data_IF_034066114512
#
_entry.id   IF_034066114512
#
_cell.length_a   1.000
_cell.length_b   1.000
_cell.length_c   1.000
_cell.angle_alpha   90.00
_cell.angle_beta   90.00
_cell.angle_gamma   90.00
#
_symmetry.space_group_name_H-M   'P 1'
#
loop_
_entity.id
_entity.type
_entity.pdbx_description
1 polymer ?
#
# COMPACT_ATOMS: atom_id res chain seq x y z
N UNK A 1 0.95 10.58 -15.05
CA UNK A 1 1.85 11.81 -15.38
C UNK A 1 1.72 12.92 -15.41
N UNK A 2 0.65 13.52 -16.67
CA UNK A 2 0.18 14.71 -16.58
C UNK A 2 0.08 16.04 -15.58
N UNK A 3 -0.74 15.14 -14.03
CA UNK A 3 -0.69 15.60 -13.23
C UNK A 3 0.29 15.60 -11.74
N UNK A 4 1.40 15.16 -12.22
CA UNK A 4 2.34 14.79 -11.35
C UNK A 4 2.48 13.82 -10.42
N UNK A 5 1.22 12.82 -10.64
CA UNK A 5 1.18 11.28 -10.05
C UNK A 5 1.96 10.26 -10.92
N UNK A 6 3.15 9.78 -9.83
CA UNK A 6 4.20 8.73 -10.52
C UNK A 6 3.98 7.32 -10.28
N UNK A 7 3.36 7.11 -8.93
CA UNK A 7 2.96 5.50 -8.15
C UNK A 7 1.43 5.31 -8.33
N UNK A 8 1.43 4.22 -8.95
CA UNK A 8 0.13 3.07 -9.32
C UNK A 8 0.41 2.39 -8.47
N UNK A 9 -0.97 2.13 -7.47
CA UNK A 9 -1.07 0.99 -6.85
C UNK A 9 -1.96 0.28 -7.76
N UNK A 10 -1.90 -1.16 -7.92
CA UNK A 10 -2.37 -2.15 -8.82
C UNK A 10 -2.88 -2.90 -8.11
N UNK A 11 -3.66 -3.92 -8.26
CA UNK A 11 -4.35 -5.24 -7.14
C UNK A 11 -4.77 -6.45 -8.19
N UNK A 12 -3.78 -7.28 -8.43
CA UNK A 12 -4.62 -8.29 -9.04
C UNK A 12 -5.36 -9.04 -8.53
N UNK A 13 -6.93 -9.01 -8.98
CA UNK A 13 -7.86 -9.68 -8.30
C UNK A 13 -7.64 -10.69 -8.58
N UNK A 14 -7.67 -11.32 -9.64
CA UNK A 14 -7.54 -12.81 -10.22
C UNK A 14 -6.42 -13.69 -9.64
N UNK A 15 -5.11 -12.83 -9.56
CA UNK A 15 -4.01 -13.39 -8.59
C UNK A 15 -3.95 -13.61 -7.53
N UNK A 16 -5.33 -12.51 -6.76
CA UNK A 16 -5.79 -12.93 -5.13
C UNK A 16 -6.37 -14.26 -5.20
N UNK A 17 -7.04 -14.62 -5.85
CA UNK A 17 -7.99 -15.63 -6.00
C UNK A 17 -7.36 -17.00 -6.49
N UNK A 18 -6.30 -16.51 -7.46
CA UNK A 18 -6.14 -18.03 -7.90
C UNK A 18 -4.55 -18.38 -7.34
N UNK A 19 -4.00 -17.44 -6.05
CA UNK A 19 -2.67 -17.78 -5.31
C UNK A 19 -1.56 -17.58 -6.17
N UNK A 20 -1.79 -17.17 -7.46
CA UNK A 20 -0.62 -16.75 -8.18
C UNK A 20 -1.17 -15.53 -9.41
N UNK A 21 0.18 -14.66 -9.92
CA UNK A 21 -0.25 -13.66 -10.90
C UNK A 21 -0.84 -14.26 -12.07
N UNK A 22 -1.87 -13.29 -12.28
CA UNK A 22 -2.18 -13.84 -13.51
C UNK A 22 -2.66 -12.46 -14.70
N UNK A 23 -2.21 -11.42 -14.28
CA UNK A 23 -2.17 -10.32 -15.23
C UNK A 23 -1.11 -9.74 -15.24
N UNK A 24 -0.05 -10.75 -16.14
CA UNK A 24 1.38 -9.34 -15.55
C UNK A 24 1.13 -9.15 -17.22
N UNK A 25 0.90 -9.71 -17.97
CA UNK A 25 0.24 -8.51 -19.46
C UNK A 25 0.31 -7.07 -19.60
N UNK A 26 -0.62 -6.87 -18.02
CA UNK A 26 -0.97 -5.98 -18.27
C UNK A 26 0.06 -5.10 -17.34
N UNK A 27 0.32 -5.83 -15.75
CA UNK A 27 1.76 -5.26 -15.24
C UNK A 27 2.76 -4.79 -16.52
N UNK A 28 3.41 -5.57 -17.75
CA UNK A 28 4.09 -4.92 -18.36
C UNK A 28 3.58 -3.91 -19.38
N UNK A 29 2.26 -3.68 -19.60
CA UNK A 29 1.65 -2.43 -20.13
C UNK A 29 1.88 -1.35 -19.49
N UNK A 30 1.90 -1.37 -18.26
CA UNK A 30 1.31 -0.20 -17.35
C UNK A 30 2.97 0.37 -17.14
N UNK A 31 4.04 -0.60 -16.87
CA UNK A 31 5.26 -0.53 -16.57
C UNK A 31 6.15 0.05 -17.67
N UNK A 32 5.73 -0.19 -18.55
CA UNK A 32 6.42 0.09 -20.41
C UNK A 32 5.70 2.34 -20.14
N UNK A 33 4.90 2.67 -19.46
CA UNK A 33 4.66 3.91 -19.19
C UNK A 33 5.90 5.18 -19.08
N UNK A 34 6.64 5.46 -19.47
CA UNK A 34 7.54 6.27 -18.56
C UNK A 34 7.17 7.20 -18.06
N UNK A 35 7.96 6.99 -16.65
CA UNK A 35 7.99 8.30 -15.27
C UNK A 35 6.52 7.47 -14.25
N UNK A 36 6.15 6.31 -15.05
CA UNK A 36 5.27 5.75 -13.99
C UNK A 36 5.54 4.22 -13.02
N UNK A 37 5.79 4.57 -11.76
CA UNK A 37 5.83 3.22 -10.84
C UNK A 37 5.03 2.32 -10.28
N UNK A 38 4.46 1.44 -10.51
CA UNK A 38 3.63 0.45 -10.28
C UNK A 38 3.87 0.03 -9.14
N UNK A 39 3.23 -0.29 -8.00
CA UNK A 39 3.13 -0.64 -7.25
C UNK A 39 2.20 -1.95 -6.70
N UNK A 40 2.56 -3.32 -6.75
CA UNK A 40 1.97 -4.36 -7.47
C UNK A 40 1.42 -5.36 -6.16
N UNK A 41 0.45 -5.80 -6.14
CA UNK A 41 -0.31 -6.93 -5.24
C UNK A 41 -1.05 -7.44 -5.74
N UNK A 42 -1.48 -8.45 -5.15
CA UNK A 42 -2.08 -10.06 -5.61
C UNK A 42 -1.30 -10.65 -6.41
N UNK A 43 -1.88 -12.78 -5.89
CA UNK A 43 -1.08 -13.39 -6.15
C UNK A 43 0.07 -13.97 -5.73
N UNK A 44 0.99 -13.22 -5.10
CA UNK A 44 2.39 -13.27 -5.16
C UNK A 44 2.64 -14.23 -3.56
N UNK A 45 2.78 -14.90 -3.93
CA UNK A 45 2.86 -16.45 -2.53
C UNK A 45 4.06 -16.90 -2.51
N UNK A 46 4.69 -16.80 -3.79
CA UNK A 46 5.97 -17.88 -4.59
C UNK A 46 7.47 -17.13 -4.46
N UNK A 47 8.20 -17.53 -4.40
CA UNK A 47 9.44 -16.85 -4.48
C UNK A 47 9.72 -16.16 -6.80
N UNK A 48 9.00 -17.44 -7.37
CA UNK A 48 8.93 -17.57 -8.43
C UNK A 48 7.74 -16.30 -8.70
N UNK A 49 6.67 -16.37 -8.62
CA UNK A 49 5.56 -15.13 -8.50
C UNK A 49 6.45 -13.77 -8.16
N UNK A 50 7.15 -13.62 -6.86
CA UNK A 50 7.35 -12.39 -6.80
C UNK A 50 8.77 -12.34 -7.79
N UNK A 51 9.42 -12.57 -8.18
CA UNK A 51 10.42 -12.33 -8.89
C UNK A 51 9.72 -12.18 -10.51
N UNK A 52 8.60 -13.10 -10.65
CA UNK A 52 7.97 -12.64 -12.07
C UNK A 52 6.93 -11.26 -12.21
N UNK A 53 6.54 -11.28 -11.00
CA UNK A 53 5.61 -9.62 -10.88
C UNK A 53 7.29 -8.32 -10.94
N UNK A 54 8.59 -8.76 -10.75
CA UNK A 54 9.67 -7.81 -10.74
C UNK A 54 10.26 -8.06 -11.99
N UNK A 55 10.31 -9.00 -12.89
CA UNK A 55 10.35 -9.09 -14.68
C UNK A 55 9.37 -8.48 -15.24
N UNK A 56 8.06 -8.67 -14.87
CA UNK A 56 7.41 -7.63 -15.47
C UNK A 56 7.03 -6.16 -15.39
N UNK A 57 8.27 -6.15 -14.44
CA UNK A 57 8.24 -4.54 -13.96
C UNK A 57 7.60 -3.29 -13.17
N UNK A 58 7.33 -4.57 -12.21
CA UNK A 58 6.84 -3.85 -10.90
C UNK A 58 7.92 -2.72 -10.49
N UNK A 59 7.81 -1.69 -9.59
CA UNK A 59 8.65 -1.25 -9.18
C UNK A 59 8.71 -1.27 -7.26
N UNK A 60 7.28 -1.88 -6.87
CA UNK A 60 6.98 -2.09 -5.82
C UNK A 60 6.25 -3.40 -5.60
N UNK A 61 6.39 -4.46 -5.32
CA UNK A 61 5.60 -5.62 -4.60
C UNK A 61 5.26 -5.58 -3.15
N UNK A 62 3.84 -5.70 -2.85
CA UNK A 62 2.91 -5.56 -1.80
C UNK A 62 2.53 -6.91 -1.74
N UNK A 63 2.66 -7.32 -0.46
CA UNK A 63 2.67 -8.68 0.16
C UNK A 63 1.93 -8.83 1.67
N UNK A 64 0.89 -9.12 1.53
CA UNK A 64 0.08 -9.08 2.88
C UNK A 64 0.32 -10.69 3.59
N UNK A 65 -0.57 -11.87 2.65
CA UNK A 65 -1.30 -12.73 3.62
C UNK A 65 0.34 -13.89 3.68
N UNK A 66 1.27 -13.46 3.09
CA UNK A 66 2.37 -14.38 3.11
C UNK A 66 2.72 -14.08 4.08
N UNK A 67 3.47 -12.54 4.29
CA UNK A 67 3.48 -12.04 5.68
C UNK A 67 3.24 -12.03 6.68
N UNK A 68 1.64 -12.57 7.02
CA UNK A 68 1.21 -12.78 8.61
C UNK A 68 1.27 -14.46 8.58
N UNK A 69 1.40 -15.07 7.23
CA UNK A 69 0.88 -16.79 7.59
C UNK A 69 1.89 -17.54 7.34
N UNK A 70 3.46 -17.00 6.55
CA UNK A 70 4.81 -17.34 6.64
C UNK A 70 5.84 -16.66 6.35
N UNK A 71 5.75 -15.39 7.33
CA UNK A 71 6.68 -14.26 7.74
C UNK A 71 8.30 -14.88 7.51
N UNK A 72 8.86 -15.77 7.73
CA UNK A 72 10.08 -16.00 7.23
C UNK A 72 10.23 -16.15 5.79
N UNK A 73 9.26 -16.52 5.44
CA UNK A 73 9.25 -16.28 4.02
C UNK A 73 9.58 -14.67 2.84
N UNK A 74 8.69 -14.08 3.83
CA UNK A 74 8.54 -12.82 3.81
C UNK A 74 10.18 -11.69 4.68
N UNK A 75 10.42 -12.04 5.72
CA UNK A 75 11.86 -11.74 5.92
C UNK A 75 12.84 -12.17 4.95
N UNK A 76 12.85 -13.48 4.27
CA UNK A 76 14.34 -13.37 3.73
C UNK A 76 13.50 -12.76 2.26
N UNK A 77 12.87 -12.37 1.93
CA UNK A 77 12.17 -11.65 0.98
C UNK A 77 12.79 -10.00 0.67
N UNK A 78 12.45 -9.61 2.44
CA UNK A 78 13.00 -8.75 2.35
C UNK A 78 14.61 -8.33 2.35
N UNK A 79 15.01 -8.99 2.54
CA UNK A 79 16.85 -9.60 2.82
C UNK A 79 17.00 -9.64 1.21
N UNK A 80 16.63 -10.37 0.86
CA UNK A 80 16.82 -10.56 -1.14
C UNK A 80 17.01 -9.68 -1.87
N UNK A 81 15.10 -9.28 -2.28
CA UNK A 81 14.81 -8.11 -3.02
C UNK A 81 15.10 -6.46 -2.41
N UNK A 82 15.67 -6.17 -1.23
CA UNK A 82 15.65 -4.90 -0.72
C UNK A 82 14.15 -3.97 0.01
N UNK A 83 14.53 -3.35 1.14
CA UNK A 83 13.12 -3.38 1.78
C UNK A 83 12.75 -1.85 1.32
N UNK A 84 13.38 -1.46 0.14
CA UNK A 84 13.00 -0.10 -0.74
C UNK A 84 12.06 -0.32 -1.73
N UNK A 85 12.14 -2.00 -2.21
CA UNK A 85 10.68 -2.32 -2.99
C UNK A 85 10.04 -2.97 -2.70
N UNK A 86 9.82 -3.90 -1.28
CA UNK A 86 8.88 -4.21 -0.44
C UNK A 86 7.97 -3.56 0.24
N UNK A 87 6.86 -3.77 -0.53
CA UNK A 87 5.61 -2.94 0.93
C UNK A 87 4.67 -3.95 1.64
N UNK A 88 4.75 -4.25 2.68
CA UNK A 88 3.66 -5.02 3.58
C UNK A 88 2.58 -4.95 3.48
N UNK A 89 1.64 -5.29 2.62
CA UNK A 89 0.19 -4.92 2.96
C UNK A 89 -0.69 -5.68 3.85
N UNK A 90 -1.02 -5.24 4.92
CA UNK A 90 -1.67 -4.88 6.33
C UNK A 90 -2.86 -4.94 6.15
N UNK A 91 -4.32 -5.43 5.62
CA UNK A 91 -5.85 -5.35 5.72
C UNK A 91 -6.04 -5.70 7.27
N UNK A 92 -6.91 -4.63 7.65
CA UNK A 92 -7.29 -4.39 8.98
C UNK A 92 -8.29 -4.20 9.81
N UNK A 93 -8.88 -5.17 10.17
CA UNK A 93 -10.40 -5.17 10.63
C UNK A 93 -10.23 -5.12 12.11
N UNK A 94 -11.02 -3.85 12.93
CA UNK A 94 -11.38 -3.73 14.50
C UNK A 94 -9.37 -3.96 14.93
N UNK A 95 -8.38 -3.47 14.30
CA UNK A 95 -7.06 -3.57 15.29
C UNK A 95 -6.56 -5.26 14.66
N UNK A 96 -7.02 -6.04 14.21
CA UNK A 96 -6.24 -7.26 13.76
C UNK A 96 -6.21 -7.21 11.88
N UNK A 97 -4.87 -8.26 11.85
CA UNK A 97 -5.09 -8.33 10.15
C UNK A 97 -6.26 -9.65 9.86
N UNK A 98 -6.35 -9.25 8.74
CA UNK A 98 -7.21 -10.15 8.09
C UNK A 98 -5.97 -10.44 6.28
N UNK A 99 -6.56 -11.94 6.18
CA UNK A 99 -5.61 -12.50 5.24
C UNK A 99 -7.09 -12.93 3.89
N UNK A 100 -6.18 -13.37 2.78
CA UNK A 100 -7.17 -14.47 2.30
C UNK A 100 -7.81 -13.70 1.26
N UNK A 101 -8.29 -12.37 1.18
CA UNK A 101 -9.21 -11.21 0.37
C UNK A 101 -10.17 -11.08 1.51
N UNK A 102 -10.11 -11.23 3.01
CA UNK A 102 -10.66 -10.85 4.08
C UNK A 102 -11.63 -11.82 4.48
N UNK A 103 -11.50 -13.26 4.22
CA UNK A 103 -11.55 -14.24 4.81
C UNK A 103 -11.39 -14.90 5.80
N UNK A 104 -10.23 -14.57 6.81
CA UNK A 104 -9.74 -14.81 7.59
C UNK A 104 -9.37 -13.78 7.98
N UNK A 105 -9.59 -13.57 9.65
CA UNK A 105 -8.74 -13.34 10.68
C UNK A 105 -7.73 -13.71 11.41
N UNK A 106 -6.69 -13.47 11.37
CA UNK A 106 -5.53 -13.91 12.13
C UNK A 106 -5.19 -13.46 13.32
N UNK A 107 -5.01 -14.01 14.30
CA UNK A 107 -4.58 -13.49 15.89
C UNK A 107 -3.77 -12.71 15.52
N UNK A 108 -3.26 -11.92 14.96
CA UNK A 108 -2.12 -10.73 14.77
C UNK A 108 -2.60 -9.50 14.72
N UNK A 109 -1.96 -8.84 15.69
CA UNK A 109 -2.07 -7.47 15.68
C UNK A 109 -1.61 -6.50 14.39
N UNK A 110 -1.62 -5.50 13.71
CA UNK A 110 -1.05 -5.20 12.33
C UNK A 110 0.63 -4.49 13.45
N UNK A 111 0.60 -4.26 14.68
CA UNK A 111 1.36 -3.76 15.54
C UNK A 111 2.69 -5.09 15.37
N UNK A 112 2.02 -6.05 16.14
CA UNK A 112 3.10 -7.57 15.93
C UNK A 112 3.50 -7.60 14.49
N UNK A 113 3.06 -7.73 13.76
CA UNK A 113 3.22 -8.28 12.13
C UNK A 113 4.44 -6.28 11.80
N UNK A 114 4.50 -5.28 12.43
CA UNK A 114 5.44 -4.32 11.70
C UNK A 114 6.12 -4.60 12.74
N UNK A 115 6.07 -5.04 13.77
CA UNK A 115 7.50 -5.47 14.61
C UNK A 115 8.27 -6.14 14.47
N UNK A 116 8.20 -7.08 13.87
CA UNK A 116 8.55 -9.00 13.42
C UNK A 116 9.70 -8.23 12.22
N UNK A 117 9.38 -7.20 11.00
CA UNK A 117 9.73 -6.95 10.00
C UNK A 117 10.63 -5.83 10.67
N UNK A 118 10.27 -5.04 11.67
CA UNK A 118 11.85 -3.65 11.41
C UNK A 118 13.44 -4.41 11.18
N UNK A 119 13.55 -5.53 12.34
CA UNK A 119 15.03 -6.01 12.33
C UNK A 119 15.24 -6.25 10.96
N UNK A 120 14.18 -6.70 9.80
CA UNK A 120 14.75 -6.85 8.89
C UNK A 120 14.78 -5.78 7.70
N UNK A 121 14.76 -4.30 8.23
CA UNK A 121 14.80 -3.30 7.12
C UNK A 121 13.10 -2.63 6.66
N UNK A 122 12.35 -3.25 7.15
CA UNK A 122 10.88 -3.07 6.66
C UNK A 122 10.84 -1.42 6.61
N UNK A 123 9.96 -0.82 5.60
CA UNK A 123 10.02 0.90 5.55
C UNK A 123 8.79 1.19 4.92
N UNK A 124 8.38 0.39 4.64
CA UNK A 124 7.26 0.56 3.76
C UNK A 124 5.71 -0.26 4.42
N UNK A 125 4.61 0.41 4.44
CA UNK A 125 3.78 -0.16 5.27
C UNK A 125 2.28 -0.20 4.46
N UNK A 126 1.42 -0.67 3.56
CA UNK A 126 -0.23 -0.35 3.06
C UNK A 126 -0.75 -0.68 4.32
N UNK A 127 -1.56 -0.34 5.08
CA UNK A 127 -2.34 -0.71 6.04
C UNK A 127 -3.96 0.34 5.60
N UNK A 128 -4.84 -1.06 5.01
CA UNK A 128 -5.93 -0.83 4.83
C UNK A 128 -7.20 -0.88 6.01
N UNK A 129 -8.02 0.10 6.12
CA UNK A 129 -8.89 -0.42 7.21
C UNK A 129 -10.71 -1.33 6.39
N UNK A 130 -10.52 -2.29 6.47
CA UNK A 130 -11.26 -3.10 5.60
C UNK A 130 -12.80 -2.29 5.87
N UNK A 131 -13.21 -1.74 6.74
CA UNK A 131 -14.44 -1.51 7.30
C UNK A 131 -14.77 0.07 6.71
N UNK A 132 -13.47 0.27 6.30
CA UNK A 132 -14.07 1.63 5.85
C UNK A 132 -13.61 1.78 4.01
N UNK A 133 -13.35 0.77 3.39
CA UNK A 133 -12.72 0.43 2.29
C UNK A 133 -13.91 0.42 1.12
N UNK A 134 -13.67 0.92 0.10
CA UNK A 134 -14.51 1.84 -0.42
C UNK A 134 -16.26 2.11 -0.28
N UNK A 135 -16.09 2.44 1.13
CA UNK A 135 -17.45 3.51 1.85
C UNK A 135 -17.67 4.95 1.76
N UNK A 136 -16.46 5.21 1.62
CA UNK A 136 -16.51 6.82 1.13
C UNK A 136 -17.35 7.48 2.36
N UNK A 137 -16.33 7.10 3.49
CA UNK A 137 -16.91 7.79 4.23
C UNK A 137 -15.92 8.19 5.74
N UNK A 138 -14.68 8.93 4.64
CA UNK A 138 -13.55 8.59 5.48
C UNK A 138 -12.58 8.05 6.09
N UNK A 139 -11.10 7.87 6.24
CA UNK A 139 -10.06 6.88 6.56
C UNK A 139 -10.37 6.70 8.43
N UNK A 140 -9.70 5.95 8.67
CA UNK A 140 -9.52 5.67 10.36
C UNK A 140 -8.63 6.34 10.62
N UNK A 141 -8.35 7.70 10.84
CA UNK A 141 -7.42 8.91 10.84
C UNK A 141 -6.82 8.03 12.05
N UNK A 142 -7.52 7.73 13.06
CA UNK A 142 -6.68 7.50 14.63
C UNK A 142 -5.27 6.53 14.71
N UNK A 143 -6.10 5.34 13.78
CA UNK A 143 -5.45 4.03 12.98
C UNK A 143 -4.06 4.55 12.59
N UNK A 144 -4.16 5.50 11.78
CA UNK A 144 -2.96 6.03 10.56
C UNK A 144 -2.26 6.44 11.51
N UNK A 145 -2.67 7.68 12.68
CA UNK A 145 -2.00 8.58 13.07
C UNK A 145 -1.32 7.77 14.36
N UNK A 146 -1.86 6.93 15.18
CA UNK A 146 -1.08 6.06 15.68
C UNK A 146 -0.15 5.42 15.41
N UNK A 147 -0.22 4.81 14.12
CA UNK A 147 0.97 4.04 13.81
C UNK A 147 2.04 4.46 13.30
N UNK A 148 1.92 5.91 12.63
CA UNK A 148 3.00 6.59 11.74
C UNK A 148 3.39 7.54 13.31
N UNK A 149 2.94 7.38 14.37
CA UNK A 149 3.64 8.17 15.84
C UNK A 149 4.45 6.65 16.55
N UNK A 150 4.08 5.49 16.33
CA UNK A 150 4.54 4.19 16.86
C UNK A 150 5.85 4.23 15.76
N UNK A 151 5.75 4.31 14.61
CA UNK A 151 6.61 3.25 13.61
C UNK A 151 7.23 4.80 12.81
N UNK A 152 8.16 5.99 13.38
CA UNK A 152 8.53 7.18 12.67
C UNK A 152 9.52 7.18 11.23
N UNK A 153 9.68 5.54 11.71
CA UNK A 153 10.94 5.18 10.07
C UNK A 153 10.20 4.27 9.28
N UNK A 154 8.57 4.68 9.31
CA UNK A 154 8.46 3.61 8.26
C UNK A 154 7.22 4.77 7.52
N UNK A 155 7.66 4.41 6.39
CA UNK A 155 6.03 5.28 5.72
C UNK A 155 4.66 4.30 5.89
N UNK A 156 3.78 5.15 6.57
CA UNK A 156 2.46 4.37 6.54
C UNK A 156 1.55 5.03 5.30
N UNK A 157 1.46 4.19 4.52
CA UNK A 157 0.21 4.69 3.09
C UNK A 157 -1.28 4.38 3.81
N UNK A 158 -2.05 4.89 3.82
CA UNK A 158 -3.55 5.00 3.60
C UNK A 158 -4.17 4.53 3.35
N UNK A 159 -4.94 3.68 3.67
CA UNK A 159 -5.76 2.98 2.15
C UNK A 159 -7.04 2.58 3.16
N UNK A 160 -8.22 2.67 2.15
CA UNK A 160 -9.80 2.65 2.53
C UNK A 160 -10.32 3.95 2.92
N UNK A 161 -11.49 4.24 2.69
CA UNK A 161 -12.36 5.61 3.26
C UNK A 161 -11.92 6.68 2.30
N UNK A 162 -11.40 6.94 1.57
CA UNK A 162 -10.99 8.54 1.46
C UNK A 162 -12.00 8.82 0.46
N UNK A 163 -12.68 9.62 0.97
CA UNK A 163 -14.58 10.18 0.35
C UNK A 163 -13.79 11.82 -0.67
N UNK A 164 -13.12 12.59 -0.07
CA UNK A 164 -12.78 13.89 -0.82
C UNK A 164 -11.33 14.28 -0.23
N UNK A 165 -11.23 15.28 -0.93
CA UNK A 165 -9.91 16.15 -0.67
C UNK A 165 -9.72 16.88 0.70
N UNK A 166 -11.02 16.94 1.58
CA UNK A 166 -10.44 17.29 2.48
C UNK A 166 -9.53 16.32 3.51
N UNK A 167 -10.40 14.51 3.51
CA UNK A 167 -9.77 13.81 4.15
C UNK A 167 -8.06 13.71 3.90
N UNK A 168 -7.71 14.54 2.86
CA UNK A 168 -6.50 14.19 2.40
C UNK A 168 -5.16 15.24 2.88
N UNK A 169 -5.69 16.30 2.85
CA UNK A 169 -5.72 17.60 3.41
C UNK A 169 -5.82 17.43 4.87
N UNK A 170 -6.13 16.69 5.73
CA UNK A 170 -6.62 16.20 6.93
C UNK A 170 -5.29 15.31 7.77
N UNK A 171 -5.70 14.49 6.79
CA UNK A 171 -4.56 13.41 6.88
C UNK A 171 -2.99 14.06 6.31
N UNK A 172 -2.77 14.63 5.88
CA UNK A 172 -1.10 15.86 5.50
C UNK A 172 -1.02 16.93 6.80
N UNK A 173 -1.98 17.30 7.38
CA UNK A 173 -2.03 18.16 8.39
C UNK A 173 -1.60 17.09 9.84
N UNK A 174 -1.79 16.12 9.81
CA UNK A 174 -1.58 14.83 11.16
C UNK A 174 -0.11 14.39 10.58
N UNK A 175 0.34 14.83 9.26
CA UNK A 175 2.16 14.03 9.30
C UNK A 175 1.93 12.85 8.39
N UNK A 176 0.54 12.19 7.84
CA UNK A 176 0.35 10.97 7.12
C UNK A 176 0.59 11.31 5.35
N UNK A 177 2.11 11.00 5.00
CA UNK A 177 2.45 11.79 3.45
C UNK A 177 2.02 10.70 2.63
N UNK A 178 1.43 9.60 2.61
CA UNK A 178 1.12 8.56 1.54
C UNK A 178 -0.34 7.97 1.84
N UNK A 179 -0.92 8.24 0.99
CA UNK A 179 -3.07 8.05 0.40
C UNK A 179 -3.05 7.11 -0.64
N UNK A 180 -3.69 6.27 -0.75
CA UNK A 180 -4.21 5.16 -1.69
C UNK A 180 -5.45 5.83 -2.00
N UNK A 181 -6.13 6.48 -3.59
CA UNK A 181 -6.95 6.75 -3.23
C UNK A 181 -7.67 6.62 -4.75
N UNK A 182 -8.30 5.89 -4.72
CA UNK A 182 -9.26 4.87 -5.46
C UNK A 182 -10.77 5.16 -5.90
N UNK A 183 -11.80 4.60 -5.04
CA UNK A 183 -13.35 4.77 -5.49
C UNK A 183 -13.45 6.53 -5.32
N UNK A 184 -13.18 7.20 -4.39
CA UNK A 184 -13.53 8.81 -4.75
C UNK A 184 -13.18 9.15 -6.26
N UNK A 185 -11.83 8.77 -6.77
CA UNK A 185 -11.57 9.12 -8.45
C UNK A 185 -12.49 8.66 -9.33
N UNK A 186 -12.64 7.04 -9.47
CA UNK A 186 -13.63 7.02 -10.48
C UNK A 186 -15.27 7.10 -10.17
N UNK A 187 -15.68 7.44 -9.09
CA UNK A 187 -17.00 8.62 -8.73
C UNK A 187 -16.68 9.94 -9.15
N UNK A 188 -15.91 10.10 -9.40
CA UNK A 188 -15.55 11.77 -9.54
C UNK A 188 -15.45 12.67 -8.51
N UNK A 189 -15.68 12.23 -7.57
CA UNK A 189 -15.38 12.95 -6.03
C UNK A 189 -13.94 13.55 -6.06
N UNK A 190 -13.19 13.38 -6.49
CA UNK A 190 -11.66 13.90 -6.35
C UNK A 190 -11.36 14.01 -8.09
N UNK A 191 -11.04 15.18 -8.74
CA UNK A 191 -10.21 15.16 -9.48
C UNK A 191 -8.81 14.80 -9.39
N UNK A 192 -8.04 14.18 -10.52
CA UNK A 192 -6.58 13.60 -10.61
C UNK A 192 -5.90 14.99 -10.61
N UNK A 193 -6.45 16.14 -11.31
CA UNK A 193 -5.68 17.34 -11.16
C UNK A 193 -5.72 18.43 -10.21
N UNK A 194 -6.72 18.15 -8.84
CA UNK A 194 -6.53 18.41 -7.52
C UNK A 194 -5.68 17.82 -6.57
N UNK A 195 -4.91 16.30 -7.25
CA UNK A 195 -4.06 15.78 -6.46
C UNK A 195 -2.79 16.19 -6.56
N UNK A 196 -2.53 17.26 -7.54
CA UNK A 196 -1.32 17.57 -8.05
C UNK A 196 -0.78 18.11 -6.39
N UNK A 197 0.57 17.77 -6.45
CA UNK A 197 1.55 18.21 -5.37
C UNK A 197 1.82 19.52 -5.71
N UNK A 198 1.41 20.51 -5.34
CA UNK A 198 2.27 21.84 -4.96
C UNK A 198 3.61 22.12 -4.81
N UNK A 199 4.42 21.43 -5.35
CA UNK A 199 5.82 21.85 -4.69
C UNK A 199 6.24 23.44 -4.31
N UNK A 200 4.70 23.78 -4.07
CA UNK A 200 5.09 25.21 -2.92
C UNK A 200 5.07 24.82 -1.28
N UNK A 201 4.80 23.88 -1.37
CA UNK A 201 4.50 23.79 -0.37
C UNK A 201 5.85 22.90 0.64
N UNK A 202 6.84 21.95 -0.39
CA UNK A 202 8.02 21.69 0.02
C UNK A 202 8.95 23.22 1.00
N UNK A 203 8.72 24.11 0.42
CA UNK A 203 9.73 25.17 0.70
C UNK A 203 9.02 25.50 2.27
N UNK A 204 8.54 25.58 3.10
CA UNK A 204 7.63 26.08 4.63
C UNK A 204 8.04 25.14 5.42
N UNK A 205 9.09 24.36 5.57
CA UNK A 205 9.42 23.10 6.39
C UNK A 205 11.00 23.42 7.09
N UNK A 206 11.78 24.49 6.26
CA UNK A 206 12.74 24.98 6.59
C UNK A 206 13.08 26.24 7.18
N UNK A 207 12.11 26.31 8.78
CA UNK A 207 12.60 28.32 9.53
C UNK A 207 12.27 27.49 11.20
#
# INVERSE_FOLDING_TARGET
INHGLHRIHVVDLDGAKASSPQNLDTLRTLAAVEGVEIEWGGGIKTEQALADVFAAGASYAVVGSVAAQRPERFEAWLQKYGADRMVLGADVKQGRVSVNGWQEEVDLTIDQLIDRFLPYGLSQVICTDVSRDGMLQGPATDLYVRLQKKYPTVDITVSGGISCMDDIISLQSLGLRKVIVGKAIYEGRIALKDLQVNELTRGQVNG
#
